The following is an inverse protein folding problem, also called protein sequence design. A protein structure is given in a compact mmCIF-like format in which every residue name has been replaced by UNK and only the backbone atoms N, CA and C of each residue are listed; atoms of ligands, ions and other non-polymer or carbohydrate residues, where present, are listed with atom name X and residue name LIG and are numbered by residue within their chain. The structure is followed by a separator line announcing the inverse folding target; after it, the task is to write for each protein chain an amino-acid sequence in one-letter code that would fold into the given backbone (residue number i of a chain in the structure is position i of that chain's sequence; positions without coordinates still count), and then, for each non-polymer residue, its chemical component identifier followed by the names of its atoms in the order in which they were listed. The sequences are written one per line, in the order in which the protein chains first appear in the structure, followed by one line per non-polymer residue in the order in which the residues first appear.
data_IF_560926346109
#
_entry.id   IF_560926346109
#
_cell.length_a   1.000
_cell.length_b   1.000
_cell.length_c   1.000
_cell.angle_alpha   90.00
_cell.angle_beta   90.00
_cell.angle_gamma   90.00
#
_symmetry.space_group_name_H-M   'P 1'
#
loop_
_entity.id
_entity.type
_entity.pdbx_description
1 polymer ?
#
# COMPACT_ATOMS: atom_id res chain seq x y z
N UNK A 1 -8.11 -3.71 9.63
CA UNK A 1 -7.32 -3.82 7.77
C UNK A 1 -6.09 -4.24 8.18
N UNK A 2 -5.85 -4.90 7.19
CA UNK A 2 -4.38 -5.88 7.08
C UNK A 2 -3.78 -4.63 6.36
N UNK A 3 -2.26 -4.00 7.04
CA UNK A 3 -1.14 -3.83 6.39
C UNK A 3 -0.30 -4.43 6.11
N UNK A 4 0.45 -3.92 4.82
CA UNK A 4 1.48 -4.71 4.12
C UNK A 4 2.23 -3.41 3.44
N UNK A 5 3.48 -3.89 3.53
CA UNK A 5 4.41 -2.91 2.73
C UNK A 5 4.46 -3.44 1.01
N UNK A 6 4.96 -2.01 0.59
CA UNK A 6 5.21 -2.37 -0.94
C UNK A 6 6.80 -2.28 -1.23
N UNK A 7 6.76 -2.88 -2.42
CA UNK A 7 8.43 -2.38 -3.20
C UNK A 7 8.25 -1.59 -3.73
N UNK A 8 8.88 -0.68 -4.42
CA UNK A 8 9.03 -0.49 -6.11
C UNK A 8 10.14 -0.45 -7.17
N UNK A 9 9.75 -0.50 -7.84
CA UNK A 9 10.63 -0.89 -9.40
C UNK A 9 11.07 0.72 -9.65
N UNK A 10 12.37 0.70 -10.09
CA UNK A 10 13.50 2.08 -10.05
C UNK A 10 13.19 2.13 -11.52
N UNK A 11 13.01 1.51 -12.48
CA UNK A 11 12.42 1.75 -14.21
C UNK A 11 10.78 2.02 -14.14
N UNK A 12 9.92 1.81 -13.64
CA UNK A 12 8.46 2.20 -14.04
C UNK A 12 7.87 2.98 -12.93
N UNK A 13 8.36 3.52 -12.23
CA UNK A 13 7.77 4.15 -11.09
C UNK A 13 6.87 3.98 -10.51
N UNK A 14 6.64 2.59 -10.60
CA UNK A 14 5.48 1.55 -9.77
C UNK A 14 6.21 1.44 -8.71
N UNK A 15 4.34 0.95 -7.50
CA UNK A 15 4.70 0.36 -6.54
C UNK A 15 4.02 -0.77 -6.97
N UNK A 16 4.53 -1.65 -6.25
CA UNK A 16 3.80 -3.13 -6.13
C UNK A 16 3.91 -3.82 -4.66
N UNK A 17 2.65 -4.66 -4.29
CA UNK A 17 2.42 -5.07 -2.69
C UNK A 17 1.72 -6.51 -3.29
N UNK A 18 2.09 -7.48 -2.27
CA UNK A 18 1.66 -8.57 -2.10
C UNK A 18 0.51 -8.91 -1.20
N UNK A 19 -0.89 -9.56 -2.01
CA UNK A 19 -2.16 -9.42 -1.19
C UNK A 19 -1.98 -10.28 -0.04
N UNK A 20 -2.72 -10.02 1.03
CA UNK A 20 -2.02 -10.86 2.11
C UNK A 20 -3.37 -11.89 2.32
N UNK A 21 -3.83 -12.16 1.43
CA UNK A 21 -4.75 -13.38 1.62
C UNK A 21 -4.61 -14.67 0.17
N UNK A 22 -4.12 -13.93 -1.12
CA UNK A 22 -4.03 -14.70 -1.82
C UNK A 22 -2.17 -14.77 -2.27
N UNK A 23 -1.69 -13.77 -1.79
CA UNK A 23 -0.26 -13.37 -1.88
C UNK A 23 0.39 -13.28 -3.60
N UNK A 24 -0.85 -12.77 -4.54
CA UNK A 24 -0.28 -12.15 -5.33
C UNK A 24 -0.33 -10.45 -5.74
N UNK A 25 1.13 -10.35 -6.56
CA UNK A 25 1.59 -9.34 -6.80
C UNK A 25 -0.18 -8.58 -7.60
N UNK A 26 0.28 -6.79 -6.68
CA UNK A 26 -0.83 -6.64 -7.21
C UNK A 26 0.06 -4.53 -7.43
N UNK A 27 -0.39 -4.15 -8.78
CA UNK A 27 0.62 -2.86 -8.98
C UNK A 27 -0.23 -1.57 -8.49
N UNK A 28 0.32 -0.79 -7.87
CA UNK A 28 -0.09 0.78 -7.59
C UNK A 28 0.90 1.78 -8.34
N UNK A 29 -0.05 2.34 -8.82
CA UNK A 29 0.20 3.51 -9.75
C UNK A 29 1.48 4.34 -9.68
N UNK A 30 1.64 4.70 -8.41
CA UNK A 30 2.61 5.80 -7.80
C UNK A 30 3.23 5.69 -6.91
N UNK A 31 4.68 5.36 -6.48
CA UNK A 31 5.39 4.85 -5.52
C UNK A 31 5.20 6.38 -4.52
N UNK A 32 5.50 7.40 -5.00
CA UNK A 32 5.99 8.77 -4.44
C UNK A 32 4.84 9.18 -3.87
N UNK A 33 3.45 8.81 -4.33
CA UNK A 33 2.54 9.38 -3.34
C UNK A 33 1.93 8.48 -1.68
N UNK A 34 2.42 6.98 -2.36
CA UNK A 34 2.57 6.05 -1.37
C UNK A 34 3.71 6.74 0.14
N UNK A 35 4.89 6.41 -0.46
CA UNK A 35 5.79 7.46 0.37
C UNK A 35 4.84 8.51 0.89
N UNK A 36 4.73 9.81 0.14
CA UNK A 36 4.33 10.93 0.89
C UNK A 36 3.12 10.74 1.94
N UNK A 37 2.12 9.84 1.41
CA UNK A 37 1.01 9.64 2.69
C UNK A 37 1.67 8.64 3.58
N UNK A 38 2.96 7.90 3.57
CA UNK A 38 3.50 7.30 4.90
C UNK A 38 3.96 8.22 5.59
N UNK A 39 4.49 9.27 5.55
CA UNK A 39 4.86 10.64 5.60
C UNK A 39 4.46 11.17 6.31
N UNK A 40 3.27 11.42 5.95
CA UNK A 40 1.96 12.31 6.95
C UNK A 40 1.31 10.87 7.86
N UNK A 41 1.27 9.84 8.06
CA UNK A 41 0.73 8.42 8.75
C UNK A 41 -0.87 8.50 8.10
N UNK A 42 -0.68 8.84 6.72
CA UNK A 42 -1.97 8.78 5.99
C UNK A 42 -1.97 7.36 5.33
N UNK A 43 -3.08 6.35 5.73
CA UNK A 43 -3.94 5.58 4.88
C UNK A 43 -3.43 5.55 3.33
N UNK A 44 -3.60 4.36 2.59
CA UNK A 44 -3.95 3.95 0.96
C UNK A 44 -3.92 2.50 1.30
N UNK A 45 -5.20 2.76 0.62
CA UNK A 45 -6.07 1.44 0.69
C UNK A 45 -6.16 1.03 -1.15
N UNK A 46 -5.65 -0.62 -0.87
CA UNK A 46 -5.21 -1.52 -1.94
C UNK A 46 -6.58 -2.21 -2.28
N UNK A 47 -7.30 -2.54 -3.24
CA UNK A 47 -8.24 -3.74 -3.43
C UNK A 47 -7.21 -4.85 -4.30
N UNK A 48 -7.36 -6.18 -4.01
CA UNK A 48 -6.58 -6.98 -4.80
C UNK A 48 -7.23 -7.07 -6.20
N UNK A 49 -6.73 -7.45 -7.53
CA UNK A 49 -7.24 -8.02 -8.57
C UNK A 49 -7.88 -8.92 -8.85
N UNK A 50 -7.39 -9.59 -8.29
CA UNK A 50 -7.28 -11.18 -7.90
C UNK A 50 -8.58 -12.19 -6.88
N UNK A 51 -8.53 -11.30 -5.58
CA UNK A 51 -9.56 -11.47 -4.34
C UNK A 51 -10.39 -10.74 -3.85
N UNK A 52 -9.91 -9.48 -4.62
CA UNK A 52 -10.96 -8.62 -4.23
C UNK A 52 -10.77 -7.92 -2.83
N UNK A 53 -9.51 -8.28 -1.99
CA UNK A 53 -9.59 -8.47 -0.41
C UNK A 53 -8.49 -6.68 -0.36
N UNK A 54 -9.93 -5.58 0.30
CA UNK A 54 -8.95 -4.52 0.52
C UNK A 54 -7.69 -4.64 2.17
N UNK A 55 -6.84 -3.92 1.86
CA UNK A 55 -5.62 -4.33 2.73
C UNK A 55 -4.87 -2.59 2.56
N UNK A 56 -4.46 -2.27 3.63
CA UNK A 56 -3.72 -0.99 3.30
C UNK A 56 -2.30 -1.19 3.27
N UNK A 57 -1.49 -0.10 2.39
CA UNK A 57 0.03 -0.17 2.63
C UNK A 57 0.81 1.13 2.82
N UNK A 58 -0.08 2.07 2.99
CA UNK A 58 0.20 3.51 3.62
C UNK A 58 0.33 3.60 5.53
N UNK A 59 0.29 4.97 5.51
CA UNK A 59 0.23 4.69 7.30
C UNK A 59 -1.10 4.33 7.88
N UNK A 60 -0.88 3.95 8.93
CA UNK A 60 -2.11 3.28 10.06
C UNK A 60 -2.98 4.23 10.32
N UNK A 61 -3.42 5.69 10.20
CA UNK A 61 -4.10 6.81 10.34
C UNK A 61 -4.49 6.73 11.22
N UNK A 62 -3.66 6.25 12.30
CA UNK A 62 -3.87 6.50 13.73
C UNK A 62 -3.07 7.65 14.18
N UNK A 63 -3.80 8.76 14.22
CA UNK A 63 -3.48 10.06 15.35
C UNK A 63 -2.57 9.08 16.79
N UNK A 64 -1.20 9.80 16.49
CA UNK A 64 -0.36 9.30 17.78
C UNK A 64 -1.32 10.58 18.72
N UNK A 65 -1.57 9.92 19.91
CA UNK A 65 -2.18 10.11 20.54
C UNK A 65 -1.31 10.91 21.79
N UNK A 66 -0.84 12.11 21.58
CA UNK A 66 0.11 12.77 22.33
C UNK A 66 -0.12 13.02 23.68
#
# INVERSE_FOLDING_TARGET
MKQVGFCHEIYTDEARSSCPECHKMNTSSNKIAIFESIKINRPVYVQCEHCETLYNIGGTGEEESK
#
